data_IF_861625528407
#
_entry.id   IF_861625528407
#
_cell.length_a   1.000
_cell.length_b   1.000
_cell.length_c   1.000
_cell.angle_alpha   90.00
_cell.angle_beta   90.00
_cell.angle_gamma   90.00
#
_symmetry.space_group_name_H-M   'P 1'
#
loop_
_entity.id
_entity.type
_entity.pdbx_description
1 polymer ?
#
# COMPACT_ATOMS: atom_id res chain seq x y z
N UNK A 1 -40.08 -45.55 -7.67
CA UNK A 1 -39.31 -44.87 -8.77
C UNK A 1 -37.55 -45.09 -7.98
N UNK A 2 -36.71 -46.35 -8.83
CA UNK A 2 -35.86 -46.79 -8.35
C UNK A 2 -34.37 -45.66 -8.43
N UNK A 3 -33.91 -45.14 -7.45
CA UNK A 3 -33.00 -44.47 -7.51
C UNK A 3 -31.58 -45.11 -8.11
N UNK A 4 -30.75 -44.98 -9.21
CA UNK A 4 -29.89 -45.79 -9.62
C UNK A 4 -28.43 -45.60 -8.68
N UNK A 5 -28.28 -45.80 -8.85
CA UNK A 5 -26.51 -45.30 -7.88
C UNK A 5 -25.61 -44.48 -8.92
N UNK A 6 -25.52 -43.23 -8.57
CA UNK A 6 -24.76 -42.80 -9.33
C UNK A 6 -22.88 -43.74 -9.48
N UNK A 7 -22.87 -43.71 -11.08
CA UNK A 7 -21.53 -44.28 -10.70
C UNK A 7 -20.34 -43.10 -10.62
N UNK A 8 -19.57 -43.42 -9.63
CA UNK A 8 -18.39 -42.98 -9.17
C UNK A 8 -17.12 -42.87 -10.44
N UNK A 9 -17.16 -41.84 -10.68
CA UNK A 9 -16.10 -41.65 -12.22
C UNK A 9 -15.36 -40.79 -11.66
N UNK A 10 -14.34 -40.90 -11.86
CA UNK A 10 -12.66 -40.48 -11.89
C UNK A 10 -12.16 -39.37 -12.82
N UNK A 11 -12.36 -38.34 -13.47
CA UNK A 11 -12.25 -37.54 -14.65
C UNK A 11 -10.08 -38.22 -14.87
N UNK A 12 -9.78 -38.15 -15.69
CA UNK A 12 -8.30 -38.40 -16.14
C UNK A 12 -7.72 -38.08 -17.10
N UNK A 13 -6.85 -37.28 -17.00
CA UNK A 13 -5.99 -37.20 -18.34
C UNK A 13 -5.06 -38.19 -18.27
N UNK A 14 -5.04 -38.98 -19.84
CA UNK A 14 -3.89 -39.96 -20.19
C UNK A 14 -2.94 -39.66 -21.06
N UNK A 15 -1.78 -39.86 -20.92
CA UNK A 15 -0.57 -39.09 -21.85
C UNK A 15 -0.04 -40.19 -22.32
N UNK A 16 0.22 -40.79 -23.44
CA UNK A 16 0.76 -41.36 -24.46
C UNK A 16 1.95 -41.12 -25.08
N UNK A 17 2.65 -42.03 -25.85
CA UNK A 17 3.66 -41.08 -26.90
C UNK A 17 3.04 -40.76 -28.23
N UNK A 18 1.67 -41.21 -28.20
CA UNK A 18 1.15 -40.46 -29.26
C UNK A 18 0.40 -39.44 -29.09
N UNK A 19 -0.17 -39.74 -28.41
CA UNK A 19 -1.73 -38.46 -28.09
C UNK A 19 -2.24 -38.05 -26.76
N UNK A 20 -2.37 -37.04 -25.89
CA UNK A 20 -2.82 -36.98 -24.92
C UNK A 20 -4.32 -36.49 -24.98
N UNK A 21 -5.08 -37.68 -24.20
CA UNK A 21 -7.10 -37.95 -24.49
C UNK A 21 -7.51 -37.81 -22.55
N UNK A 22 -8.21 -36.84 -22.72
CA UNK A 22 -9.05 -37.12 -21.26
C UNK A 22 -10.37 -38.11 -21.26
N UNK A 23 -10.49 -39.22 -20.35
CA UNK A 23 -11.28 -40.08 -20.03
C UNK A 23 -11.86 -40.19 -18.87
N UNK A 24 -12.87 -40.52 -18.38
CA UNK A 24 -13.87 -40.80 -17.34
C UNK A 24 -14.20 -42.39 -17.29
N UNK A 25 -12.90 -42.78 -16.31
CA UNK A 25 -12.89 -44.21 -15.42
C UNK A 25 -14.05 -44.34 -14.49
N UNK A 26 -14.60 -45.67 -14.84
CA UNK A 26 -15.91 -45.99 -13.65
C UNK A 26 -15.40 -46.55 -12.63
N UNK A 27 -15.17 -45.88 -11.33
CA UNK A 27 -14.59 -46.27 -10.31
C UNK A 27 -15.04 -48.16 -9.87
N UNK A 28 -16.20 -48.47 -10.23
CA UNK A 28 -16.79 -50.14 -9.31
C UNK A 28 -15.71 -51.10 -10.84
N UNK A 29 -14.77 -50.61 -11.75
CA UNK A 29 -14.16 -51.72 -12.92
C UNK A 29 -12.94 -51.49 -12.36
N UNK A 30 -12.10 -53.18 -12.44
CA UNK A 30 -10.95 -52.93 -12.64
C UNK A 30 -9.84 -52.53 -13.89
N UNK A 31 -8.83 -51.92 -13.79
CA UNK A 31 -8.27 -51.30 -14.91
C UNK A 31 -7.60 -52.29 -15.75
N UNK A 32 -7.84 -53.37 -15.37
CA UNK A 32 -7.20 -54.39 -16.26
C UNK A 32 -8.18 -54.43 -17.39
N UNK A 33 -9.36 -54.66 -17.03
CA UNK A 33 -10.67 -54.56 -18.20
C UNK A 33 -10.81 -53.45 -18.67
N UNK A 34 -10.11 -52.06 -18.03
CA UNK A 34 -10.55 -51.03 -18.93
C UNK A 34 -9.08 -50.66 -20.10
N UNK A 35 -8.38 -51.43 -19.68
CA UNK A 35 -6.76 -50.95 -20.35
C UNK A 35 -6.87 -51.41 -21.62
N UNK A 36 -7.51 -52.37 -22.47
CA UNK A 36 -7.69 -52.38 -23.82
C UNK A 36 -8.53 -51.18 -24.63
N UNK A 37 -9.38 -50.58 -23.80
CA UNK A 37 -10.05 -49.38 -24.18
C UNK A 37 -9.39 -47.92 -24.21
N UNK A 38 -8.34 -47.96 -22.87
CA UNK A 38 -7.35 -46.67 -22.68
C UNK A 38 -6.04 -47.09 -23.59
N UNK A 39 -5.86 -47.83 -24.30
CA UNK A 39 -4.82 -48.00 -25.13
C UNK A 39 -5.47 -47.45 -26.45
N UNK A 40 -6.23 -48.38 -26.94
CA UNK A 40 -7.24 -47.80 -27.97
C UNK A 40 -7.86 -46.10 -28.10
N UNK A 41 -8.11 -45.63 -27.48
CA UNK A 41 -8.28 -44.26 -27.16
C UNK A 41 -7.13 -43.70 -26.65
N UNK A 42 -5.61 -44.46 -26.54
CA UNK A 42 -4.75 -43.36 -26.27
C UNK A 42 -3.57 -43.55 -27.52
N UNK A 43 -4.28 -43.98 -28.79
CA UNK A 43 -3.74 -44.05 -30.34
C UNK A 43 -2.83 -45.06 -30.36
N UNK A 44 -2.70 -46.47 -29.47
CA UNK A 44 -2.14 -47.44 -29.93
C UNK A 44 -2.73 -48.41 -30.08
N UNK A 45 -1.62 -49.48 -31.08
CA UNK A 45 -2.39 -50.67 -31.56
C UNK A 45 -2.23 -51.68 -30.52
N UNK A 46 -2.91 -52.32 -30.02
CA UNK A 46 -2.53 -53.76 -29.79
C UNK A 46 -3.72 -55.05 -30.48
N UNK A 47 -2.87 -55.85 -30.65
CA UNK A 47 -3.69 -57.09 -31.52
C UNK A 47 -4.26 -57.89 -31.07
N UNK A 48 -4.36 -57.98 -29.51
CA UNK A 48 -5.25 -58.77 -28.63
C UNK A 48 -5.45 -57.89 -26.92
N UNK A 49 -6.65 -57.84 -26.84
CA UNK A 49 -6.98 -57.22 -25.37
C UNK A 49 -6.18 -58.32 -24.29
N UNK A 50 -5.79 -59.54 -23.96
CA UNK A 50 -4.56 -59.61 -23.14
C UNK A 50 -3.25 -59.10 -23.25
N UNK A 51 -2.57 -58.38 -24.65
CA UNK A 51 -1.27 -57.99 -25.07
C UNK A 51 -1.81 -56.69 -24.27
N UNK A 52 -2.73 -56.09 -24.16
CA UNK A 52 -3.07 -54.61 -23.92
C UNK A 52 -2.62 -54.69 -22.19
N UNK A 53 -2.98 -55.46 -21.83
CA UNK A 53 -3.18 -56.15 -20.16
C UNK A 53 -1.63 -56.33 -19.79
N UNK A 54 -1.18 -56.82 -20.73
CA UNK A 54 0.77 -57.11 -20.42
C UNK A 54 1.51 -56.42 -20.78
N UNK A 55 1.02 -55.60 -22.28
CA UNK A 55 2.69 -54.63 -22.87
C UNK A 55 2.52 -53.78 -22.44
N UNK A 56 1.11 -52.88 -21.46
CA UNK A 56 1.16 -51.71 -21.72
C UNK A 56 0.64 -51.61 -19.96
N UNK A 57 1.42 -50.34 -19.37
CA UNK A 57 1.12 -49.72 -17.70
C UNK A 57 0.65 -48.45 -17.36
N UNK A 58 -0.04 -47.94 -16.83
CA UNK A 58 -0.66 -47.06 -16.19
C UNK A 58 0.59 -46.46 -14.93
N UNK A 59 1.15 -44.60 -14.80
CA UNK A 59 1.62 -44.59 -14.17
C UNK A 59 1.63 -43.52 -13.81
N UNK A 60 1.43 -42.99 -12.21
CA UNK A 60 2.01 -41.52 -11.98
C UNK A 60 3.52 -40.86 -12.49
N UNK A 61 3.72 -39.60 -12.65
CA UNK A 61 5.29 -39.20 -12.65
C UNK A 61 5.45 -39.64 -11.49
N UNK A 62 6.64 -40.09 -11.94
CA UNK A 62 7.46 -40.91 -11.00
C UNK A 62 7.08 -41.35 -9.39
N UNK A 63 6.00 -42.79 -9.55
CA UNK A 63 5.43 -43.43 -8.90
C UNK A 63 5.61 -44.60 -9.64
N UNK A 64 5.56 -45.83 -8.50
CA UNK A 64 5.40 -47.27 -9.74
C UNK A 64 4.57 -46.93 -10.40
N UNK A 65 4.16 -48.45 -11.28
CA UNK A 65 2.88 -48.33 -12.06
C UNK A 65 1.76 -48.62 -11.10
N UNK A 66 0.47 -48.63 -11.48
CA UNK A 66 -0.68 -48.67 -11.18
C UNK A 66 -1.23 -50.71 -10.98
N UNK A 67 -1.69 -51.14 -9.50
CA UNK A 67 -1.87 -52.47 -9.89
C UNK A 67 -3.04 -52.58 -11.44
N UNK A 68 -2.95 -53.29 -11.85
CA UNK A 68 -4.08 -53.70 -12.91
C UNK A 68 -5.13 -54.82 -12.41
N UNK A 69 -4.92 -55.25 -11.20
CA UNK A 69 -6.26 -55.89 -10.66
C UNK A 69 -7.17 -55.18 -9.45
N UNK A 70 -6.70 -54.23 -9.19
CA UNK A 70 -7.12 -52.91 -8.52
C UNK A 70 -8.35 -52.28 -8.96
N UNK A 71 -9.96 -52.39 -8.83
CA UNK A 71 -10.67 -51.49 -8.75
C UNK A 71 -10.29 -49.86 -9.38
N UNK A 72 -10.61 -48.87 -9.68
CA UNK A 72 -10.23 -47.28 -9.99
C UNK A 72 -10.32 -46.90 -8.80
N UNK A 73 -11.76 -47.24 -8.18
CA UNK A 73 -11.54 -46.37 -6.94
C UNK A 73 -10.73 -46.89 -5.76
N UNK A 74 -10.23 -47.56 -5.71
CA UNK A 74 -9.26 -47.94 -4.77
C UNK A 74 -7.68 -47.27 -5.11
N UNK A 75 -7.88 -46.64 -6.32
CA UNK A 75 -6.59 -46.27 -6.73
C UNK A 75 -6.22 -44.75 -6.76
N UNK A 76 -6.83 -44.29 -5.35
CA UNK A 76 -7.18 -43.14 -4.99
C UNK A 76 -6.98 -42.07 -6.24
N UNK A 77 -7.26 -42.16 -7.66
CA UNK A 77 -6.99 -40.80 -8.75
C UNK A 77 -7.82 -39.89 -8.07
N UNK A 78 -7.67 -38.68 -8.21
CA UNK A 78 -8.31 -37.65 -8.28
C UNK A 78 -8.61 -37.22 -9.86
N UNK A 79 -9.85 -36.40 -9.75
CA UNK A 79 -10.62 -35.72 -11.22
C UNK A 79 -9.47 -34.60 -11.47
N UNK A 80 -8.74 -34.81 -12.59
CA UNK A 80 -7.89 -33.74 -13.34
C UNK A 80 -6.81 -34.31 -13.31
N UNK A 81 -6.36 -35.53 -12.57
CA UNK A 81 -4.93 -35.95 -12.48
C UNK A 81 -4.44 -36.43 -13.90
N UNK A 82 -3.24 -36.66 -14.25
CA UNK A 82 -2.58 -36.67 -15.11
C UNK A 82 -1.95 -37.79 -15.41
N UNK A 83 -1.82 -39.17 -15.86
CA UNK A 83 -1.31 -40.58 -15.44
C UNK A 83 -1.03 -40.68 -16.91
N UNK A 84 0.44 -41.16 -17.03
CA UNK A 84 1.66 -41.56 -18.19
C UNK A 84 1.04 -43.14 -18.61
N UNK A 85 0.51 -43.66 -19.82
CA UNK A 85 0.41 -45.07 -20.37
C UNK A 85 1.97 -45.25 -21.36
N UNK A 86 2.48 -46.12 -20.70
CA UNK A 86 3.53 -46.59 -21.26
C UNK A 86 3.88 -48.42 -21.30
N UNK A 87 5.25 -48.62 -22.22
CA UNK A 87 4.96 -50.10 -22.47
C UNK A 87 5.75 -50.52 -21.28
N UNK A 88 6.02 -51.39 -20.92
CA UNK A 88 6.20 -52.39 -19.44
C UNK A 88 7.34 -52.24 -19.24
N UNK A 89 8.08 -52.38 -20.36
CA UNK A 89 9.58 -52.61 -20.63
C UNK A 89 10.59 -50.93 -19.56
N UNK A 90 9.68 -49.85 -20.31
CA UNK A 90 9.59 -48.55 -20.25
C UNK A 90 9.21 -48.16 -18.62
N UNK A 91 8.81 -48.89 -18.01
CA UNK A 91 7.64 -48.04 -16.85
C UNK A 91 9.18 -46.98 -16.41
N UNK A 92 8.57 -45.65 -15.51
CA UNK A 92 9.75 -44.72 -14.99
C UNK A 92 9.91 -45.47 -13.76
N UNK A 93 12.38 -45.55 -13.85
CA UNK A 93 12.17 -46.05 -12.56
C UNK A 93 12.18 -45.28 -11.75
N UNK A 94 11.78 -45.60 -10.32
CA UNK A 94 11.91 -44.78 -8.88
C UNK A 94 12.59 -43.31 -9.37
N UNK A 95 12.73 -42.32 -8.62
CA UNK A 95 13.78 -41.25 -8.35
C UNK A 95 14.42 -41.88 -7.50
N UNK A 96 15.68 -42.55 -7.23
CA UNK A 96 16.57 -43.04 -6.74
C UNK A 96 17.59 -42.13 -6.47
N UNK A 97 17.54 -41.22 -5.55
CA UNK A 97 18.45 -40.08 -5.11
C UNK A 97 19.92 -40.57 -4.65
N UNK A 98 20.69 -40.76 -5.28
CA UNK A 98 21.92 -41.56 -5.35
C UNK A 98 22.81 -40.73 -4.20
N UNK A 99 22.59 -39.43 -3.64
CA UNK A 99 23.46 -39.34 -2.72
C UNK A 99 23.06 -38.15 -1.90
N UNK A 100 23.33 -38.48 -0.59
CA UNK A 100 22.95 -38.00 0.65
C UNK A 100 23.74 -36.81 0.78
N UNK A 101 24.29 -36.05 -0.05
CA UNK A 101 25.18 -34.34 -0.56
C UNK A 101 24.25 -34.35 -0.79
N UNK A 102 23.59 -34.41 -2.15
CA UNK A 102 22.74 -33.24 -2.56
C UNK A 102 21.26 -33.09 -1.66
N UNK A 103 20.54 -34.38 -1.34
CA UNK A 103 19.79 -33.57 -0.44
C UNK A 103 19.92 -32.71 0.54
N UNK A 104 21.20 -32.98 1.19
CA UNK A 104 21.55 -31.65 2.23
C UNK A 104 21.60 -30.50 1.34
N UNK A 105 22.48 -30.33 -0.08
CA UNK A 105 22.65 -29.12 -0.71
C UNK A 105 21.25 -28.59 -1.17
N UNK A 106 20.05 -29.90 -1.62
CA UNK A 106 19.04 -28.73 -1.88
C UNK A 106 18.19 -28.48 -0.84
N UNK A 107 18.03 -29.36 0.22
CA UNK A 107 17.45 -28.49 1.56
C UNK A 107 17.99 -27.27 1.99
N UNK A 108 19.37 -26.73 1.90
CA UNK A 108 20.21 -25.51 2.05
C UNK A 108 20.12 -24.73 0.86
N UNK A 109 20.01 -25.14 -0.40
CA UNK A 109 20.08 -24.20 -1.77
C UNK A 109 18.70 -23.35 -1.64
N UNK A 110 17.44 -24.17 -1.06
CA UNK A 110 16.31 -23.48 -0.35
C UNK A 110 15.88 -22.40 0.19
N UNK A 111 17.00 -21.99 0.99
CA UNK A 111 17.35 -20.76 1.72
C UNK A 111 17.46 -19.59 1.27
N UNK A 112 16.94 -18.27 1.10
CA UNK A 112 17.57 -16.86 0.57
C UNK A 112 19.14 -16.95 0.69
N UNK A 113 19.44 -16.69 -0.16
CA UNK A 113 20.95 -16.65 -0.31
C UNK A 113 21.55 -14.73 -0.18
N UNK A 114 22.58 -14.81 0.28
CA UNK A 114 22.46 -13.20 0.00
C UNK A 114 22.90 -12.65 -1.32
N UNK A 115 22.56 -12.15 -2.46
CA UNK A 115 22.27 -11.80 -3.49
C UNK A 115 22.81 -10.26 -3.56
N UNK A 116 23.59 -10.01 -5.22
CA UNK A 116 23.55 -8.99 -5.74
C UNK A 116 22.67 -7.33 -5.29
N UNK A 117 21.17 -8.24 -5.42
CA UNK A 117 20.37 -7.35 -4.90
C UNK A 117 20.09 -7.04 -3.74
N UNK A 118 20.54 -7.92 -2.42
CA UNK A 118 20.43 -7.54 -1.10
C UNK A 118 21.76 -6.81 -0.90
N UNK A 119 22.83 -6.82 -1.27
CA UNK A 119 24.09 -5.51 -1.37
C UNK A 119 23.63 -4.42 -1.81
N UNK A 120 22.90 -4.31 -3.01
CA UNK A 120 22.22 -2.83 -3.39
C UNK A 120 21.50 -2.73 -2.07
N UNK A 121 20.29 -3.11 -2.17
CA UNK A 121 19.71 -2.61 -1.02
C UNK A 121 20.05 -2.10 0.08
N UNK A 122 20.92 -2.82 1.04
CA UNK A 122 21.44 -2.24 1.61
C UNK A 122 22.66 -1.23 1.70
N UNK A 123 23.19 -0.93 0.39
CA UNK A 123 23.65 0.06 0.24
C UNK A 123 23.04 1.16 -0.20
N UNK A 124 22.16 1.21 -0.72
CA UNK A 124 20.97 2.18 -0.92
C UNK A 124 20.69 2.92 0.61
N UNK A 125 19.95 1.67 1.60
CA UNK A 125 19.75 1.83 2.81
C UNK A 125 20.79 3.06 3.54
N UNK A 126 22.44 2.44 3.89
CA UNK A 126 23.36 3.19 4.33
C UNK A 126 23.35 4.48 3.36
N UNK A 127 23.37 4.33 2.17
CA UNK A 127 23.68 6.00 2.01
C UNK A 127 22.30 7.05 2.08
N UNK A 128 21.27 6.53 2.40
CA UNK A 128 20.37 7.43 3.03
C UNK A 128 20.48 7.41 4.14
N UNK A 129 20.76 6.62 5.13
CA UNK A 129 20.93 7.11 6.56
C UNK A 129 22.20 7.61 6.59
N UNK A 130 23.34 7.78 6.33
CA UNK A 130 24.58 8.61 6.03
C UNK A 130 23.93 9.84 5.82
N UNK A 131 23.43 10.68 4.35
CA UNK A 131 23.24 11.31 3.65
C UNK A 131 22.27 11.79 4.67
N UNK A 132 20.96 11.42 5.37
CA UNK A 132 20.09 12.29 5.68
C UNK A 132 20.26 12.21 7.80
N UNK A 133 21.26 11.14 8.15
CA UNK A 133 21.30 10.97 9.38
C UNK A 133 22.59 11.92 10.07
N UNK A 134 23.87 11.75 9.05
CA UNK A 134 24.63 12.30 9.41
C UNK A 134 24.27 14.35 9.67
N UNK A 135 24.07 14.99 8.71
CA UNK A 135 23.80 16.59 8.78
C UNK A 135 22.17 16.43 9.67
N UNK A 136 21.48 15.94 9.91
CA UNK A 136 20.74 16.13 11.04
C UNK A 136 21.11 15.65 12.80
N UNK A 137 21.71 14.93 12.54
CA UNK A 137 22.77 14.51 13.96
C UNK A 137 23.65 15.59 14.04
N UNK A 138 24.60 16.23 13.28
CA UNK A 138 25.36 17.40 13.30
C UNK A 138 24.46 18.54 13.87
N UNK A 139 23.52 18.94 13.46
CA UNK A 139 22.05 20.13 13.72
C UNK A 139 21.75 19.63 15.24
N UNK A 140 21.21 18.86 15.48
CA UNK A 140 20.43 18.18 17.11
C UNK A 140 21.91 17.75 17.61
N UNK A 141 22.92 17.62 17.44
CA UNK A 141 23.58 17.60 18.79
C UNK A 141 24.53 18.99 19.44
N UNK A 142 24.08 20.01 17.98
CA UNK A 142 24.69 21.22 18.74
C UNK A 142 24.56 21.84 20.29
N UNK A 143 25.02 21.86 21.29
CA UNK A 143 24.41 22.76 22.60
C UNK A 143 23.89 23.16 22.82
N UNK A 144 22.79 23.37 23.50
CA UNK A 144 21.84 24.51 23.98
C UNK A 144 22.39 25.86 24.29
N UNK A 145 21.75 26.60 23.06
CA UNK A 145 22.52 28.12 23.22
C UNK A 145 21.75 29.18 24.22
N UNK A 146 22.32 29.61 24.80
CA UNK A 146 21.49 30.55 25.87
C UNK A 146 21.36 31.74 24.74
N UNK A 147 19.87 32.28 24.56
CA UNK A 147 19.72 33.14 23.59
C UNK A 147 20.03 34.66 23.68
N UNK A 148 20.12 34.99 25.23
CA UNK A 148 21.00 36.09 25.48
C UNK A 148 22.70 35.93 25.59
N UNK A 149 23.30 34.97 25.37
CA UNK A 149 24.34 35.11 24.96
C UNK A 149 25.05 35.16 23.87
N UNK A 150 24.03 34.77 23.32
CA UNK A 150 24.27 34.64 21.64
C UNK A 150 23.45 35.86 21.32
N UNK A 151 22.77 36.66 21.84
CA UNK A 151 22.72 38.38 21.01
C UNK A 151 24.19 39.13 21.36
N UNK A 152 25.00 38.76 22.58
CA UNK A 152 25.97 39.70 23.08
C UNK A 152 27.06 39.25 21.36
N UNK A 153 27.41 37.38 21.68
CA UNK A 153 28.40 36.80 20.35
C UNK A 153 27.66 35.97 19.56
N UNK A 154 27.02 36.64 18.19
CA UNK A 154 26.56 35.93 17.53
C UNK A 154 27.42 34.45 16.80
N UNK A 155 28.48 34.79 17.17
CA UNK A 155 29.63 33.44 16.84
C UNK A 155 29.45 32.62 17.64
N UNK A 156 28.52 32.05 18.33
CA UNK A 156 28.02 31.03 18.98
C UNK A 156 26.53 30.34 18.18
N UNK A 157 26.13 31.28 17.30
CA UNK A 157 25.16 30.24 16.73
C UNK A 157 26.20 29.89 15.29
N UNK A 158 27.29 30.44 15.05
CA UNK A 158 28.03 30.00 13.53
C UNK A 158 27.89 28.54 12.99
N UNK A 159 27.86 27.24 13.81
CA UNK A 159 28.26 26.41 13.91
C UNK A 159 26.55 25.36 13.39
N UNK A 160 25.94 26.08 14.38
CA UNK A 160 24.80 25.70 13.60
C UNK A 160 24.42 26.08 11.99
N UNK A 161 24.46 27.90 12.11
CA UNK A 161 24.47 28.00 10.51
C UNK A 161 25.49 27.55 9.55
N UNK A 162 26.25 27.25 9.97
CA UNK A 162 27.07 26.26 9.07
C UNK A 162 26.64 24.68 8.30
N UNK A 163 26.22 24.29 9.96
CA UNK A 163 25.51 22.77 9.72
C UNK A 163 24.38 22.88 8.48
N UNK A 164 23.74 23.94 8.82
CA UNK A 164 22.40 24.02 7.98
C UNK A 164 22.26 24.60 7.12
N UNK A 165 23.77 25.07 6.51
CA UNK A 165 24.16 25.40 5.30
C UNK A 165 24.51 24.71 4.39
N UNK A 166 25.61 23.54 4.96
CA UNK A 166 25.79 22.49 4.58
C UNK A 166 24.76 21.22 4.35
N UNK A 167 23.56 21.44 4.75
CA UNK A 167 22.55 20.70 4.82
C UNK A 167 21.80 20.97 3.06
N UNK A 168 21.49 22.23 3.51
CA UNK A 168 20.94 22.73 2.39
C UNK A 168 21.82 22.42 0.64
N UNK A 169 23.49 22.58 0.88
CA UNK A 169 23.62 22.15 0.01
C UNK A 169 23.68 20.51 -0.54
N UNK A 170 23.74 19.91 0.98
CA UNK A 170 23.35 18.07 0.20
C UNK A 170 22.19 18.20 -0.78
N UNK A 171 21.14 18.58 0.01
CA UNK A 171 20.06 18.55 -0.68
C UNK A 171 20.07 19.09 -1.97
N UNK A 172 20.72 19.97 -2.94
CA UNK A 172 20.48 20.44 -3.61
C UNK A 172 21.60 19.79 -4.52
N UNK A 173 22.62 19.16 -4.05
CA UNK A 173 23.76 18.59 -4.95
C UNK A 173 22.92 17.14 -4.58
N UNK A 174 22.25 16.67 -3.94
CA UNK A 174 21.19 14.93 -4.16
C UNK A 174 20.73 15.34 -4.97
N UNK A 175 19.74 16.63 -5.44
CA UNK A 175 18.69 16.70 -6.52
C UNK A 175 19.60 16.96 -7.78
N UNK A 176 20.81 17.23 -8.31
CA UNK A 176 21.60 17.27 -8.96
C UNK A 176 22.09 16.21 -9.88
N UNK A 177 22.84 15.47 -8.44
CA UNK A 177 23.16 13.80 -8.68
C UNK A 177 21.96 12.94 -9.05
N UNK A 178 21.02 13.12 -8.78
CA UNK A 178 19.92 12.44 -8.91
C UNK A 178 19.42 12.42 -10.42
N UNK A 179 19.47 13.71 -10.71
CA UNK A 179 18.84 14.37 -12.21
C UNK A 179 20.21 13.63 -13.14
N UNK A 180 21.69 13.82 -12.69
CA UNK A 180 22.89 12.88 -13.67
C UNK A 180 22.76 11.58 -13.74
N UNK A 181 22.18 10.94 -12.57
CA UNK A 181 22.03 9.41 -12.69
C UNK A 181 20.77 8.75 -13.27
N UNK A 182 19.66 9.47 -13.45
CA UNK A 182 18.78 9.26 -13.41
C UNK A 182 18.61 9.37 -15.66
N UNK A 183 19.35 10.44 -15.80
CA UNK A 183 19.55 10.98 -17.33
C UNK A 183 20.48 10.86 -17.73
N UNK A 184 21.94 10.62 -17.36
CA UNK A 184 23.08 10.49 -18.09
C UNK A 184 23.99 8.93 -17.91
N UNK A 185 23.52 8.13 -16.64
CA UNK A 185 23.72 6.81 -16.49
C UNK A 185 22.80 6.22 -16.43
N UNK A 186 21.03 6.06 -16.34
CA UNK A 186 20.37 5.58 -16.80
C UNK A 186 19.99 4.73 -15.32
N UNK A 187 20.46 5.23 -14.42
CA UNK A 187 20.29 4.53 -12.81
C UNK A 187 19.27 4.87 -12.09
N UNK A 188 18.11 4.44 -12.12
CA UNK A 188 16.95 4.57 -11.81
C UNK A 188 17.39 4.66 -10.25
N UNK A 189 17.35 3.68 -9.29
CA UNK A 189 17.06 3.47 -8.25
C UNK A 189 18.02 4.20 -7.18
N UNK A 190 18.72 4.46 -7.41
CA UNK A 190 20.09 5.69 -6.79
C UNK A 190 20.21 6.75 -6.55
N UNK A 191 19.11 7.17 -8.43
CA UNK A 191 18.26 8.56 -8.21
C UNK A 191 17.41 8.36 -7.66
N UNK A 192 16.28 7.77 -7.67
CA UNK A 192 15.25 7.69 -6.72
C UNK A 192 15.64 8.19 -5.56
N UNK A 193 16.22 7.18 -5.02
CA UNK A 193 16.88 7.97 -3.35
C UNK A 193 17.57 9.38 -3.65
N UNK A 194 18.35 9.88 -3.99
CA UNK A 194 18.83 10.38 -3.82
C UNK A 194 17.88 11.90 -4.42
N UNK A 195 16.88 11.57 -4.87
CA UNK A 195 15.67 12.82 -4.99
C UNK A 195 15.10 12.77 -3.71
N UNK A 196 14.76 11.75 -3.22
CA UNK A 196 13.81 11.57 -1.47
C UNK A 196 14.93 12.15 -0.91
N UNK A 197 16.04 11.90 -0.77
CA UNK A 197 17.13 12.40 0.36
C UNK A 197 17.00 14.19 -0.04
N UNK A 198 17.07 14.84 -1.46
CA UNK A 198 16.73 15.89 -1.69
C UNK A 198 16.21 16.16 -0.87
N UNK A 199 14.67 15.97 -1.10
CA UNK A 199 13.38 16.51 -0.86
C UNK A 199 13.48 16.53 1.05
N UNK A 200 13.76 15.38 1.93
CA UNK A 200 13.73 15.40 3.12
C UNK A 200 15.11 16.42 3.65
N UNK A 201 16.49 16.52 3.34
CA UNK A 201 17.39 17.63 3.33
C UNK A 201 16.75 18.94 3.38
N UNK A 202 16.03 19.45 2.23
CA UNK A 202 15.05 20.30 2.22
C UNK A 202 14.31 21.03 3.29
N UNK A 203 13.42 20.35 3.58
CA UNK A 203 12.77 20.41 5.06
C UNK A 203 13.56 20.92 6.09
N UNK A 204 14.82 19.89 6.18
CA UNK A 204 15.31 19.76 7.83
C UNK A 204 16.14 21.26 7.45
N UNK A 205 16.95 21.87 6.36
CA UNK A 205 17.31 23.09 5.94
C UNK A 205 16.43 24.23 6.72
N UNK A 206 14.87 24.27 5.81
CA UNK A 206 13.73 25.08 5.94
C UNK A 206 13.63 25.07 7.07
N UNK A 207 13.46 24.33 8.23
CA UNK A 207 12.77 24.13 10.10
C UNK A 207 13.88 24.65 10.35
N UNK A 208 15.13 24.43 10.50
CA UNK A 208 16.28 24.99 10.95
C UNK A 208 16.97 25.64 10.62
N UNK A 209 16.75 26.71 9.25
CA UNK A 209 17.03 28.05 8.61
C UNK A 209 17.49 29.11 9.07
N UNK A 210 16.07 29.37 10.22
CA UNK A 210 15.73 30.79 10.74
C UNK A 210 16.46 30.45 11.96
N UNK A 211 17.28 29.37 12.60
CA UNK A 211 17.52 29.65 14.00
C UNK A 211 19.17 29.82 13.85
N UNK A 212 19.65 30.18 13.02
CA UNK A 212 20.94 30.85 13.40
C UNK A 212 20.63 32.19 13.28
N UNK A 213 19.85 32.66 12.89
CA UNK A 213 19.70 34.29 12.57
C UNK A 213 18.78 35.08 13.75
N UNK A 214 17.53 34.26 14.29
CA UNK A 214 16.57 34.58 14.99
C UNK A 214 16.62 34.17 16.29
N UNK A 215 16.21 35.06 17.61
CA UNK A 215 16.35 34.32 18.97
C UNK A 215 14.71 33.14 19.01
N UNK A 216 13.78 33.79 18.62
CA UNK A 216 12.64 33.03 18.62
C UNK A 216 11.99 32.58 17.21
N UNK A 217 11.60 31.28 16.48
CA UNK A 217 11.09 31.45 15.27
C UNK A 217 9.93 30.42 15.42
N UNK A 218 8.84 31.41 15.56
CA UNK A 218 7.79 30.95 15.49
C UNK A 218 7.44 29.46 14.58
N UNK A 219 6.29 28.64 14.87
CA UNK A 219 6.40 27.36 14.10
C UNK A 219 5.68 27.30 12.88
N UNK A 220 4.87 28.61 12.98
CA UNK A 220 4.30 29.08 11.64
C UNK A 220 5.54 29.30 10.45
N UNK A 221 6.44 30.09 11.09
CA UNK A 221 7.52 30.20 10.36
C UNK A 221 8.81 29.27 9.30
N UNK A 222 8.64 28.14 10.36
CA UNK A 222 9.05 27.04 10.23
C UNK A 222 9.01 25.93 9.43
N UNK A 223 7.46 25.94 9.50
CA UNK A 223 6.52 24.95 8.72
C UNK A 223 6.91 26.04 7.48
N UNK A 224 6.22 27.22 7.01
CA UNK A 224 6.48 27.86 5.52
C UNK A 224 7.36 27.52 5.14
N UNK A 225 9.11 27.79 5.81
CA UNK A 225 10.20 27.60 5.25
C UNK A 225 10.52 25.74 4.74
N UNK A 226 10.36 25.04 5.18
CA UNK A 226 10.38 23.87 5.18
C UNK A 226 9.50 23.22 4.36
N UNK A 227 8.32 23.95 4.26
CA UNK A 227 7.32 23.48 3.22
C UNK A 227 7.73 24.16 1.99
N UNK A 228 8.30 25.54 1.76
CA UNK A 228 8.61 26.08 0.48
C UNK A 228 9.96 25.30 0.28
N UNK A 229 11.23 24.81 0.79
CA UNK A 229 11.97 24.11 0.36
C UNK A 229 11.72 22.70 0.23
N UNK A 230 10.84 22.01 0.75
CA UNK A 230 10.35 20.14 0.32
C UNK A 230 9.60 20.89 -1.30
N UNK A 231 8.75 21.87 -1.65
CA UNK A 231 8.16 21.96 -2.52
C UNK A 231 8.97 22.10 -3.67
N UNK A 232 9.73 23.01 -3.58
CA UNK A 232 11.05 23.20 -4.70
C UNK A 232 11.97 22.05 -4.99
N UNK A 233 12.34 21.15 -3.84
CA UNK A 233 13.29 20.17 -4.27
C UNK A 233 12.34 18.76 -4.81
N UNK A 234 11.21 18.43 -4.43
CA UNK A 234 10.23 17.44 -4.83
C UNK A 234 10.26 17.66 -6.03
N UNK A 235 9.45 19.53 -6.34
CA UNK A 235 8.86 19.94 -7.88
C UNK A 235 10.08 19.52 -8.96
N UNK A 236 11.24 19.86 -8.30
CA UNK A 236 12.84 19.62 -9.31
C UNK A 236 12.61 18.79 -9.82
N UNK A 237 12.70 17.53 -8.34
CA UNK A 237 13.44 16.23 -8.97
C UNK A 237 12.20 15.48 -9.72
N UNK A 238 11.00 15.46 -9.26
CA UNK A 238 9.82 15.15 -10.65
C UNK A 238 9.84 15.56 -11.64
N UNK A 239 9.75 16.96 -12.35
CA UNK A 239 10.34 17.31 -13.28
C UNK A 239 11.43 16.96 -14.03
N UNK A 240 12.66 16.93 -13.45
CA UNK A 240 13.89 16.59 -14.25
C UNK A 240 14.37 15.59 -14.06
N UNK A 241 14.23 14.80 -12.98
CA UNK A 241 14.89 13.66 -12.86
C UNK A 241 14.15 12.27 -12.98
N UNK A 242 12.42 12.61 -13.23
CA UNK A 242 11.39 11.80 -13.84
C UNK A 242 11.38 10.48 -13.45
N UNK A 243 12.38 10.27 -12.28
CA UNK A 243 11.93 9.06 -10.88
C UNK A 243 10.87 9.09 -10.13
N UNK A 244 10.36 8.17 -10.33
CA UNK A 244 8.94 8.16 -9.25
C UNK A 244 8.21 9.45 -9.19
N UNK A 245 8.11 10.04 -10.54
CA UNK A 245 7.26 11.56 -10.80
C UNK A 245 6.30 11.64 -10.32
N UNK A 246 5.70 10.88 -9.96
CA UNK A 246 3.82 10.49 -9.03
C UNK A 246 4.40 10.75 -7.44
N UNK A 247 4.91 10.01 -7.21
CA UNK A 247 5.23 10.27 -5.95
C UNK A 247 5.98 11.00 -4.97
N UNK A 248 6.86 11.72 -6.33
CA UNK A 248 7.39 13.40 -6.01
C UNK A 248 6.17 14.19 -5.66
N UNK A 249 5.94 14.12 -6.68
CA UNK A 249 4.62 14.71 -7.13
C UNK A 249 3.64 14.95 -5.63
N UNK A 250 3.02 13.69 -5.06
CA UNK A 250 2.34 14.20 -4.02
C UNK A 250 3.15 14.50 -2.73
N UNK A 251 4.81 14.43 -2.50
CA UNK A 251 5.19 15.46 -1.45
C UNK A 251 5.17 16.48 -2.02
N UNK A 252 5.15 17.11 -3.44
CA UNK A 252 5.40 18.51 -3.47
C UNK A 252 3.86 18.81 -3.12
N UNK A 253 3.02 18.04 -3.30
CA UNK A 253 1.65 18.48 -3.32
C UNK A 253 1.35 18.60 -1.49
N UNK A 254 1.80 17.68 -0.95
CA UNK A 254 1.73 18.18 0.77
C UNK A 254 2.55 19.10 1.08
N UNK A 255 3.39 19.51 0.08
CA UNK A 255 4.26 20.60 0.72
C UNK A 255 3.44 21.62 0.45
N UNK A 256 2.80 21.76 -0.58
CA UNK A 256 1.79 23.44 -1.23
C UNK A 256 1.12 23.15 -0.13
N UNK A 257 0.21 22.25 0.45
CA UNK A 257 -0.82 22.70 0.94
C UNK A 257 -0.30 23.16 2.17
N UNK A 258 0.75 22.22 3.03
CA UNK A 258 1.25 22.86 4.66
C UNK A 258 1.91 24.48 4.31
N UNK A 259 2.27 24.70 3.06
CA UNK A 259 2.63 26.13 2.84
C UNK A 259 1.60 27.11 2.97
N UNK A 260 0.67 26.73 2.41
CA UNK A 260 -0.78 27.68 2.15
C UNK A 260 -1.14 27.52 3.91
N UNK A 261 -1.18 26.67 4.25
CA UNK A 261 -1.66 26.53 5.96
C UNK A 261 -1.00 27.27 6.89
N UNK A 262 0.43 27.49 6.54
CA UNK A 262 1.58 27.73 7.20
C UNK A 262 1.26 29.31 6.94
N UNK A 263 1.35 29.83 5.98
CA UNK A 263 1.00 31.09 5.52
C UNK A 263 0.09 31.77 5.85
N UNK A 264 -1.28 31.20 6.16
CA UNK A 264 -2.38 31.79 6.94
C UNK A 264 -2.32 32.05 8.48
N UNK A 265 -1.40 30.50 8.72
CA UNK A 265 -1.17 30.99 10.06
C UNK A 265 -0.46 32.40 10.52
N UNK A 266 0.40 32.78 10.18
CA UNK A 266 1.18 34.16 9.94
C UNK A 266 0.41 35.11 9.75
N UNK A 267 -0.49 34.95 8.72
CA UNK A 267 -1.43 36.21 8.31
C UNK A 267 -2.80 36.68 9.50
N UNK A 268 -3.08 35.44 10.41
CA UNK A 268 -4.18 35.10 11.21
C UNK A 268 -3.67 35.68 12.88
N UNK A 269 -2.20 36.32 12.68
CA UNK A 269 -1.65 36.09 14.06
C UNK A 269 -1.90 35.13 14.60
N UNK A 270 -1.20 33.59 14.39
CA UNK A 270 -0.07 32.78 14.88
C UNK A 270 -1.89 32.00 15.85
N UNK A 271 -3.04 32.03 15.01
CA UNK A 271 -3.93 31.18 15.02
C UNK A 271 -3.48 29.55 14.59
N UNK A 272 -2.68 29.11 15.10
CA UNK A 272 -2.11 28.22 14.52
C UNK A 272 -2.97 26.84 14.74
N UNK A 273 -3.83 26.63 15.78
CA UNK A 273 -4.81 25.19 16.34
C UNK A 273 -6.01 25.74 14.86
N UNK A 274 -6.47 26.72 15.10
CA UNK A 274 -7.07 26.62 14.41
C UNK A 274 -7.20 26.36 12.47
N UNK A 275 -6.08 27.40 12.29
CA UNK A 275 -5.79 27.35 10.89
C UNK A 275 -5.58 25.55 10.52
N UNK A 276 -4.46 24.49 11.49
CA UNK A 276 -4.68 23.48 11.43
C UNK A 276 -5.89 22.33 11.18
N UNK A 277 -6.85 22.96 12.18
CA UNK A 277 -8.74 22.24 12.19
C UNK A 277 -9.18 22.53 11.06
N UNK A 278 -9.07 23.95 10.56
CA UNK A 278 -10.19 24.04 8.97
C UNK A 278 -9.21 23.40 7.70
N UNK A 279 -7.32 23.09 8.05
CA UNK A 279 -7.30 22.18 6.95
C UNK A 279 -7.14 20.81 6.62
N UNK A 280 -6.99 20.32 8.18
CA UNK A 280 -7.84 19.13 8.53
C UNK A 280 -8.83 18.80 7.60
N UNK A 281 -9.91 19.61 7.95
CA UNK A 281 -11.15 19.91 7.48
C UNK A 281 -11.52 19.95 6.03
N UNK A 282 -11.00 20.83 5.39
CA UNK A 282 -10.69 20.94 4.25
C UNK A 282 -9.92 19.59 3.43
N UNK A 283 -9.05 18.81 4.05
CA UNK A 283 -8.25 17.66 3.34
C UNK A 283 -9.30 16.54 3.29
N UNK A 284 -10.04 16.42 4.51
CA UNK A 284 -11.27 15.78 4.55
C UNK A 284 -12.32 16.15 3.33
N UNK A 285 -12.87 16.97 2.75
CA UNK A 285 -13.55 17.27 1.83
C UNK A 285 -13.24 17.12 0.47
N UNK A 286 -11.73 17.35 0.44
CA UNK A 286 -11.38 17.22 -0.94
C UNK A 286 -10.75 15.87 -1.38
N UNK A 287 -11.07 15.15 -0.66
CA UNK A 287 -11.08 13.83 -1.06
C UNK A 287 -12.60 13.46 -1.79
N UNK A 288 -13.24 13.81 -2.06
CA UNK A 288 -14.56 13.67 -2.81
C UNK A 288 -14.30 14.23 -4.71
N UNK A 289 -13.69 15.76 -4.65
CA UNK A 289 -13.17 16.23 -5.40
C UNK A 289 -12.20 15.49 -6.43
N UNK A 290 -11.20 14.82 -5.73
CA UNK A 290 -10.15 14.48 -6.42
C UNK A 290 -10.46 13.29 -7.75
N UNK A 291 -11.01 12.00 -7.33
CA UNK A 291 -11.39 11.85 -8.70
C UNK A 291 -12.19 12.33 -10.31
N UNK A 292 -12.61 13.25 -9.78
CA UNK A 292 -12.82 14.04 -10.97
C UNK A 292 -11.67 15.16 -11.71
N UNK A 293 -10.79 15.69 -11.12
CA UNK A 293 -9.94 16.34 -11.11
C UNK A 293 -8.94 15.34 -11.97
N UNK A 294 -8.79 14.21 -11.05
CA UNK A 294 -7.78 12.97 -11.94
C UNK A 294 -7.81 13.10 -12.81
N UNK A 295 -9.66 12.78 -13.63
CA UNK A 295 -9.90 12.18 -14.64
C UNK A 295 -9.95 13.61 -15.79
N UNK A 296 -9.89 14.95 -15.18
CA UNK A 296 -10.06 15.92 -16.18
C UNK A 296 -8.50 16.20 -16.39
N UNK A 297 -7.58 16.32 -15.71
CA UNK A 297 -6.20 16.24 -15.80
C UNK A 297 -5.34 15.16 -16.68
N UNK A 298 -5.85 14.14 -16.28
CA UNK A 298 -5.84 12.97 -17.45
C UNK A 298 -6.39 13.45 -18.84
N UNK A 299 -7.16 14.38 -18.93
CA UNK A 299 -7.66 14.31 -20.44
C UNK A 299 -8.53 13.57 -20.91
N UNK A 300 -9.45 12.99 -19.95
CA UNK A 300 -10.41 11.62 -20.86
C UNK A 300 -11.26 12.05 -21.05
N UNK A 301 -11.75 12.21 -22.38
CA UNK A 301 -13.45 12.41 -22.32
C UNK A 301 -14.16 11.56 -21.97
N UNK A 302 -15.12 11.81 -20.75
CA UNK A 302 -16.21 11.62 -20.41
C UNK A 302 -17.13 11.31 -21.36
N UNK A 303 -17.65 10.15 -21.65
CA UNK A 303 -18.40 9.86 -23.24
C UNK A 303 -19.66 10.71 -22.14
N UNK A 304 -20.49 11.38 -23.14
CA UNK A 304 -21.57 12.16 -22.84
C UNK A 304 -22.35 11.01 -23.28
N UNK A 305 -22.86 10.37 -22.32
CA UNK A 305 -24.10 9.30 -22.29
C UNK A 305 -25.17 9.74 -23.57
N UNK A 306 -25.66 9.24 -24.39
CA UNK A 306 -26.63 9.76 -25.17
C UNK A 306 -27.95 9.26 -24.51
N UNK A 307 -28.56 10.10 -24.28
CA UNK A 307 -30.08 10.61 -23.50
C UNK A 307 -31.26 9.43 -24.41
N UNK A 308 -31.06 9.65 -25.75
CA UNK A 308 -31.98 9.16 -26.89
C UNK A 308 -31.31 8.13 -27.52
N UNK A 309 -32.28 6.97 -28.03
CA UNK A 309 -31.12 5.50 -28.91
C UNK A 309 -31.08 5.86 -29.99
N UNK A 310 -31.63 7.77 -30.85
CA UNK A 310 -30.80 8.15 -32.07
C UNK A 310 -29.24 8.74 -31.60
N UNK A 311 -28.70 8.78 -30.44
CA UNK A 311 -27.89 9.64 -30.68
C UNK A 311 -27.10 8.92 -30.03
N UNK A 312 -27.31 7.31 -29.77
CA UNK A 312 -26.47 6.15 -29.08
C UNK A 312 -26.37 5.59 -30.46
N UNK A 313 -27.03 5.44 -31.28
CA UNK A 313 -26.64 5.07 -32.70
C UNK A 313 -26.13 5.97 -33.56
N UNK A 314 -26.00 7.56 -33.31
CA UNK A 314 -25.25 8.58 -33.87
C UNK A 314 -23.87 8.81 -33.38
N UNK A 315 -23.88 7.95 -32.11
CA UNK A 315 -22.24 8.09 -31.73
C UNK A 315 -21.19 7.86 -32.07
N UNK A 316 -20.24 8.20 -33.22
CA UNK A 316 -19.79 7.44 -34.06
C UNK A 316 -17.95 8.01 -33.36
N UNK A 317 -17.94 8.30 -32.47
CA UNK A 317 -16.58 9.26 -31.49
C UNK A 317 -15.62 8.10 -31.57
N UNK A 318 -14.63 7.68 -32.16
CA UNK A 318 -13.44 7.26 -32.07
C UNK A 318 -12.96 7.29 -30.67
N UNK A 319 -13.31 5.76 -30.06
CA UNK A 319 -12.67 5.79 -29.11
C UNK A 319 -10.88 6.23 -28.90
N UNK A 320 -10.61 6.94 -28.23
CA UNK A 320 -9.32 7.42 -28.13
C UNK A 320 -8.32 6.63 -28.01
N UNK A 321 -7.35 6.01 -29.02
CA UNK A 321 -6.53 4.76 -29.24
C UNK A 321 -5.15 5.04 -27.72
N UNK A 322 -5.37 6.33 -26.81
CA UNK A 322 -4.66 6.59 -25.98
C UNK A 322 -5.25 6.36 -24.38
N UNK A 323 -6.54 5.89 -24.95
CA UNK A 323 -7.25 5.94 -23.66
C UNK A 323 -7.11 5.16 -22.61
N UNK A 324 -6.41 3.89 -22.85
CA UNK A 324 -5.79 3.09 -21.56
C UNK A 324 -4.90 3.55 -20.73
N UNK A 325 -3.45 4.30 -21.42
CA UNK A 325 -2.31 5.12 -20.92
C UNK A 325 -3.04 6.29 -19.93
N UNK A 326 -3.90 7.04 -20.63
CA UNK A 326 -4.56 8.29 -19.81
C UNK A 326 -5.37 7.61 -18.80
N UNK A 327 -6.02 6.27 -19.21
CA UNK A 327 -7.09 5.77 -17.53
C UNK A 327 -5.61 5.53 -16.44
N UNK A 328 -4.59 4.97 -17.05
CA UNK A 328 -3.60 4.18 -16.01
C UNK A 328 -2.93 5.67 -15.12
N UNK A 329 -2.34 6.40 -16.02
CA UNK A 329 -2.12 7.88 -15.65
C UNK A 329 -2.94 8.33 -14.62
N UNK A 330 -4.36 8.74 -14.90
CA UNK A 330 -5.59 8.76 -13.93
C UNK A 330 -5.43 8.00 -12.53
N UNK A 331 -5.19 7.38 -12.93
CA UNK A 331 -5.57 6.39 -11.63
C UNK A 331 -4.39 6.44 -10.21
N UNK A 332 -3.15 6.63 -11.28
CA UNK A 332 -1.55 6.84 -10.46
C UNK A 332 -1.90 8.44 -9.49
N UNK A 333 -1.87 9.23 -10.69
CA UNK A 333 -2.19 11.02 -10.24
C UNK A 333 -3.65 11.24 -9.05
N UNK A 334 -4.56 10.03 -9.13
CA UNK A 334 -5.42 10.09 -7.91
C UNK A 334 -4.86 9.59 -6.81
N UNK A 335 -3.99 8.51 -7.35
CA UNK A 335 -3.05 7.66 -6.23
C UNK A 335 -2.39 8.94 -5.05
N UNK A 336 -1.37 9.72 -6.05
CA UNK A 336 -0.84 10.70 -5.14
C UNK A 336 -1.42 12.10 -4.88
N UNK A 337 -2.67 12.19 -5.37
CA UNK A 337 -3.44 13.16 -5.09
C UNK A 337 -4.03 13.01 -3.44
N UNK A 338 -4.48 11.71 -3.32
CA UNK A 338 -4.80 11.31 -1.94
C UNK A 338 -4.07 11.04 -0.81
N UNK A 339 -2.69 10.84 -1.42
CA UNK A 339 -1.61 10.57 -0.50
C UNK A 339 -1.33 11.75 0.20
N UNK A 340 -1.48 12.70 -0.86
CA UNK A 340 -0.96 14.23 -0.69
C UNK A 340 -1.78 14.54 0.38
N UNK A 341 -2.93 14.65 0.14
CA UNK A 341 -4.07 14.71 0.94
C UNK A 341 -4.69 14.02 2.45
N UNK A 342 -3.95 13.00 2.49
CA UNK A 342 -3.76 12.24 3.49
C UNK A 342 -2.62 12.09 4.38
N UNK A 343 -1.34 12.81 4.31
CA UNK A 343 -0.58 13.38 4.36
C UNK A 343 -0.79 14.42 5.28
N UNK A 344 -0.88 15.59 4.81
CA UNK A 344 -1.13 16.76 5.18
C UNK A 344 -2.29 16.70 5.94
N UNK A 345 -3.30 15.77 6.02
CA UNK A 345 -4.56 16.10 7.20
C UNK A 345 -3.77 14.98 8.06
N UNK A 346 -3.15 14.18 8.11
CA UNK A 346 -2.10 13.87 9.13
C UNK A 346 -1.27 15.12 10.34
N UNK A 347 -0.38 15.74 9.30
CA UNK A 347 0.11 17.09 9.96
C UNK A 347 -0.60 17.60 10.78
N UNK A 348 -1.84 17.88 9.93
CA UNK A 348 -3.19 19.13 10.59
C UNK A 348 -3.30 18.60 11.64
N UNK A 349 -4.16 17.49 11.46
CA UNK A 349 -4.05 16.65 13.05
C UNK A 349 -3.18 16.45 14.21
N UNK A 350 -2.24 16.70 14.05
CA UNK A 350 -1.04 16.74 15.34
C UNK A 350 -1.16 17.86 15.45
N UNK A 351 -1.05 19.06 14.73
CA UNK A 351 -1.09 20.54 15.76
C UNK A 351 -2.72 20.49 15.86
N UNK A 352 -3.65 20.18 15.68
CA UNK A 352 -5.50 20.32 16.25
C UNK A 352 -5.33 19.72 17.42
N UNK A 353 -4.99 18.26 17.89
CA UNK A 353 -4.27 18.11 19.42
C UNK A 353 -3.80 18.74 19.57
N UNK A 354 -2.78 19.87 19.61
CA UNK A 354 -2.27 20.50 20.64
C UNK A 354 -3.26 21.44 21.92
N UNK A 355 -4.47 21.54 21.04
CA UNK A 355 -5.63 22.54 21.80
C UNK A 355 -5.78 21.54 22.77
N UNK A 356 -5.72 20.14 23.18
CA UNK A 356 -5.83 19.18 23.95
C UNK A 356 -7.52 19.49 24.46
N UNK A 357 -8.29 19.41 23.43
CA UNK A 357 -10.04 19.98 23.86
C UNK A 357 -10.85 18.34 23.12
N UNK A 358 -11.94 18.14 24.30
CA UNK A 358 -12.87 17.22 23.35
C UNK A 358 -13.31 17.66 21.92
N UNK A 359 -13.21 18.61 21.33
CA UNK A 359 -13.26 19.06 20.26
C UNK A 359 -12.62 19.24 19.15
N UNK A 360 -11.50 19.02 19.86
CA UNK A 360 -10.22 18.47 18.27
C UNK A 360 -9.89 17.59 18.46
N UNK A 361 -9.89 16.71 19.60
CA UNK A 361 -9.68 14.81 19.39
C UNK A 361 -11.35 14.62 19.35
N UNK A 362 -12.29 15.13 19.05
CA UNK A 362 -13.88 14.24 17.93
C UNK A 362 -13.38 14.63 16.63
N UNK A 363 -12.72 15.93 15.95
CA UNK A 363 -12.70 16.42 15.25
C UNK A 363 -12.04 14.95 14.11
N UNK A 364 -10.49 14.76 14.70
CA UNK A 364 -9.54 13.95 14.22
C UNK A 364 -9.78 12.68 14.22
N UNK A 365 -10.64 12.24 15.13
CA UNK A 365 -11.43 10.96 15.04
C UNK A 365 -12.69 10.94 13.99
N UNK A 366 -13.19 11.96 13.64
CA UNK A 366 -14.53 11.75 12.71
C UNK A 366 -13.43 11.86 11.63
N UNK A 367 -12.70 12.82 11.17
CA UNK A 367 -11.91 12.56 9.62
C UNK A 367 -10.94 11.16 9.64
N UNK A 368 -10.57 10.89 11.06
CA UNK A 368 -9.78 9.57 10.81
C UNK A 368 -10.32 8.58 10.24
N UNK A 369 -11.48 8.44 10.97
CA UNK A 369 -12.98 7.35 10.81
C UNK A 369 -13.43 7.58 8.99
N UNK A 370 -13.61 9.10 9.19
CA UNK A 370 -14.27 8.78 7.62
C UNK A 370 -12.95 8.07 6.44
N UNK A 371 -11.63 8.91 6.47
CA UNK A 371 -10.45 8.13 5.72
C UNK A 371 -10.34 7.07 5.90
N UNK A 372 -11.03 5.96 6.73
CA UNK A 372 -10.75 4.55 6.80
C UNK A 372 -12.03 3.95 6.03
N UNK A 373 -13.52 4.69 6.17
CA UNK A 373 -14.05 3.90 5.46
C UNK A 373 -14.15 4.48 4.38
N UNK A 374 -13.82 5.03 3.54
CA UNK A 374 -13.83 6.21 2.47
C UNK A 374 -12.93 5.01 2.07
N UNK A 375 -12.09 4.41 2.60
CA UNK A 375 -11.03 3.99 1.66
C UNK A 375 -11.31 2.44 0.85
N UNK A 376 -13.09 2.38 1.34
CA UNK A 376 -13.74 1.15 0.83
C UNK A 376 -14.20 1.07 -1.04
N UNK A 377 -14.23 2.41 -0.87
CA UNK A 377 -14.92 3.33 -2.37
C UNK A 377 -13.48 3.50 -3.33
N UNK A 378 -12.20 3.30 -3.07
CA UNK A 378 -11.18 2.95 -4.30
C UNK A 378 -10.48 1.84 -4.09
N UNK A 379 -10.39 1.13 -5.31
CA UNK A 379 -10.07 -0.45 -5.53
C UNK A 379 -8.64 -0.29 -5.86
N UNK A 380 -7.97 0.96 -6.31
CA UNK A 380 -6.14 0.96 -6.32
C UNK A 380 -5.81 0.86 -5.17
N UNK A 381 -4.29 -0.03 -4.84
CA UNK A 381 -4.03 -0.61 -4.00
C UNK A 381 -3.43 1.26 -3.32
N UNK A 382 -2.91 2.03 -3.91
CA UNK A 382 -1.76 3.34 -3.32
C UNK A 382 -3.10 4.38 -3.15
N UNK A 383 -4.38 4.25 -3.64
CA UNK A 383 -5.16 4.99 -3.15
C UNK A 383 -6.09 4.86 -1.64
N UNK A 384 -6.49 3.09 -1.82
CA UNK A 384 -6.56 2.51 -0.56
C UNK A 384 -5.48 2.53 0.66
N UNK A 385 -4.56 2.09 0.14
CA UNK A 385 -3.25 2.61 1.76
C UNK A 385 -3.24 3.75 1.84
N UNK A 386 -3.08 4.83 0.87
CA UNK A 386 -3.05 6.30 1.25
C UNK A 386 -4.40 7.02 2.58
N UNK A 387 -5.51 6.16 1.90
CA UNK A 387 -6.82 6.80 3.22
C UNK A 387 -6.24 5.65 4.47
N UNK A 388 -6.28 4.42 4.22
CA UNK A 388 -6.03 4.02 5.35
C UNK A 388 -4.63 4.13 6.50
N UNK A 389 -3.73 4.53 5.44
CA UNK A 389 -2.24 4.65 6.45
C UNK A 389 -2.99 5.94 7.27
N UNK A 390 -3.48 7.17 6.66
CA UNK A 390 -3.86 8.28 6.96
C UNK A 390 -4.69 8.23 7.93
N UNK A 391 -6.17 7.56 7.53
CA UNK A 391 -6.65 7.42 8.73
C UNK A 391 -6.65 6.70 10.16
N UNK A 392 -5.46 5.87 9.88
CA UNK A 392 -5.21 4.67 11.10
C UNK A 392 -4.39 5.91 11.87
N UNK A 393 -3.55 6.81 11.52
CA UNK A 393 -2.29 7.23 11.88
C UNK A 393 -3.45 8.63 13.08
N UNK A 394 -4.42 9.13 12.39
CA UNK A 394 -5.17 9.90 13.00
C UNK A 394 -6.04 9.60 13.90
N UNK A 395 -6.85 8.24 13.89
CA UNK A 395 -7.31 7.54 14.66
C UNK A 395 -6.53 7.24 16.08
N UNK A 396 -5.14 6.92 15.51
CA UNK A 396 -4.00 6.31 16.50
C UNK A 396 -3.58 7.51 17.48
N UNK A 397 -3.41 8.87 16.61
CA UNK A 397 -3.55 9.93 17.59
C UNK A 397 -4.64 10.64 18.68
N UNK A 398 -5.90 10.56 17.91
CA UNK A 398 -7.08 10.60 18.75
C UNK A 398 -6.48 10.19 19.79
N UNK A 399 -6.72 8.21 19.54
CA UNK A 399 -6.94 7.60 20.65
C UNK A 399 -5.35 7.89 21.92
N UNK A 400 -4.50 8.33 21.48
CA UNK A 400 -3.61 8.34 22.33
C UNK A 400 -3.71 9.58 23.22
N UNK A 401 -4.38 10.79 22.39
CA UNK A 401 -4.90 12.20 23.08
C UNK A 401 -5.83 11.50 23.93
N UNK A 402 -6.81 10.33 24.35
CA UNK A 402 -8.00 10.46 25.08
C UNK A 402 -7.07 9.54 25.87
N UNK A 403 -6.37 8.56 25.17
CA UNK A 403 -5.81 7.55 26.81
C UNK A 403 -4.94 7.90 27.18
N UNK A 404 -4.18 9.20 26.91
CA UNK A 404 -2.97 9.95 28.17
C UNK A 404 -4.27 10.77 29.22
N UNK A 405 -5.68 11.50 29.18
CA UNK A 405 -6.36 11.67 29.39
C UNK A 405 -6.65 10.95 30.55
N UNK A 406 -7.57 9.78 30.20
CA UNK A 406 -7.98 8.54 30.58
C UNK A 406 -7.00 7.96 31.93
N UNK A 407 -5.66 7.77 31.97
CA UNK A 407 -5.06 7.06 32.54
C UNK A 407 -4.47 8.01 33.67
N UNK A 408 -4.63 9.23 33.79
CA UNK A 408 -4.44 9.98 35.11
C UNK A 408 -5.21 9.34 36.13
N UNK A 409 -6.44 8.31 35.44
CA UNK A 409 -7.21 7.87 36.80
C UNK A 409 -7.30 6.10 37.05
N UNK A 410 -7.47 5.64 37.54
CA UNK A 410 -7.16 4.09 38.48
C UNK A 410 -8.36 3.59 37.30
N UNK A 411 -9.65 3.83 37.08
CA UNK A 411 -10.96 3.91 36.54
C UNK A 411 -10.66 3.55 35.21
N UNK A 412 -10.03 4.84 34.74
CA UNK A 412 -9.76 5.48 33.24
C UNK A 412 -8.43 4.01 33.09
N UNK A 413 -7.43 3.96 33.66
CA UNK A 413 -6.40 2.99 33.59
C UNK A 413 -7.41 1.24 32.94
N UNK A 414 -8.01 1.49 33.93
CA UNK A 414 -9.12 -0.17 34.19
C UNK A 414 -9.85 -0.06 32.78
N UNK A 415 -10.41 0.60 32.77
CA UNK A 415 -11.21 1.02 31.31
C UNK A 415 -10.08 1.23 29.66
N UNK A 416 -9.48 1.59 29.83
CA UNK A 416 -8.24 1.41 28.86
C UNK A 416 -8.22 -0.26 28.07
N UNK A 417 -7.48 -0.96 30.03
CA UNK A 417 -6.90 -2.23 29.16
C UNK A 417 -7.96 -3.06 28.99
N UNK A 418 -9.03 -3.05 29.39
CA UNK A 418 -9.95 -3.85 28.96
C UNK A 418 -10.80 -3.49 27.59
N UNK A 419 -10.40 -1.82 26.76
CA UNK A 419 -10.71 -1.72 25.51
C UNK A 419 -9.56 -2.16 24.72
N UNK A 420 -8.28 -2.20 25.24
CA UNK A 420 -6.99 -2.57 24.61
C UNK A 420 -7.41 -3.99 23.93
N UNK A 421 -7.89 -4.66 24.91
CA UNK A 421 -7.95 -5.95 25.12
C UNK A 421 -9.57 -6.68 23.97
N UNK A 422 -10.09 -6.04 24.59
CA UNK A 422 -11.28 -6.28 23.38
C UNK A 422 -11.16 -5.65 21.41
N UNK A 423 -9.98 -4.60 21.78
CA UNK A 423 -9.41 -4.49 20.07
C UNK A 423 -8.55 -5.30 19.62
N UNK A 424 -7.51 -5.83 20.62
CA UNK A 424 -6.99 -6.90 20.35
C UNK A 424 -7.37 -8.10 19.86
N UNK A 425 -8.46 -8.71 20.60
CA UNK A 425 -9.43 -9.78 20.19
C UNK A 425 -9.91 -9.75 19.16
N UNK A 426 -10.93 -8.35 18.39
CA UNK A 426 -11.47 -8.35 17.23
C UNK A 426 -10.40 -8.43 16.41
N UNK A 427 -9.26 -7.79 16.25
CA UNK A 427 -8.06 -7.82 15.42
C UNK A 427 -7.41 -8.81 14.86
N UNK A 428 -6.84 -9.76 16.08
CA UNK A 428 -6.90 -11.21 16.58
C UNK A 428 -7.84 -11.99 15.33
N UNK A 429 -9.05 -11.99 15.58
CA UNK A 429 -9.88 -12.52 15.51
C UNK A 429 -10.31 -12.82 13.74
N UNK A 430 -10.16 -11.29 13.36
CA UNK A 430 -10.24 -11.22 12.12
C UNK A 430 -9.09 -11.71 11.16
N UNK A 431 -7.76 -11.01 11.53
CA UNK A 431 -6.53 -11.73 11.01
C UNK A 431 -6.61 -13.51 10.84
N UNK A 432 -7.36 -13.95 11.62
CA UNK A 432 -7.28 -15.47 11.53
C UNK A 432 -8.31 -15.96 11.12
N UNK A 433 -9.54 -15.01 10.91
CA UNK A 433 -10.69 -16.06 10.50
C UNK A 433 -11.52 -15.34 9.87
N UNK A 434 -11.54 -14.30 9.35
CA UNK A 434 -12.53 -12.99 8.98
C UNK A 434 -11.90 -12.60 6.89
N UNK A 435 -10.51 -12.53 7.44
CA UNK A 435 -9.92 -11.61 6.17
C UNK A 435 -10.24 -12.28 4.81
N UNK A 436 -10.51 -13.51 4.68
CA UNK A 436 -10.74 -13.78 3.24
C UNK A 436 -12.45 -14.06 2.57
N UNK A 437 -13.44 -13.55 3.58
CA UNK A 437 -15.00 -13.83 3.77
C UNK A 437 -15.02 -12.25 3.00
N UNK A 438 -15.90 -13.09 2.00
CA UNK A 438 -17.12 -11.55 1.63
C UNK A 438 -18.20 -11.02 2.53
N UNK A 439 -17.94 -10.19 3.23
CA UNK A 439 -18.83 -9.62 4.48
C UNK A 439 -20.66 -9.58 4.09
N UNK A 440 -21.66 -9.98 4.57
CA UNK A 440 -22.97 -9.75 3.95
C UNK A 440 -23.08 -8.19 4.13
N UNK A 441 -23.82 -7.83 2.44
CA UNK A 441 -24.50 -6.37 1.99
C UNK A 441 -24.78 -6.07 3.06
N UNK A 442 -25.32 -6.22 4.21
CA UNK A 442 -25.73 -5.62 5.63
C UNK A 442 -24.65 -4.75 6.21
N UNK A 443 -23.21 -5.24 6.21
CA UNK A 443 -22.30 -5.14 6.86
C UNK A 443 -21.93 -3.58 6.37
N UNK A 444 -21.92 -3.71 5.01
CA UNK A 444 -21.59 -2.60 3.83
C UNK A 444 -22.13 -1.19 4.13
N UNK A 445 -23.57 -1.67 3.94
CA UNK A 445 -24.63 -0.30 4.92
C UNK A 445 -24.02 0.18 6.18
N UNK A 446 -23.61 -0.56 6.89
CA UNK A 446 -23.70 -0.35 8.16
C UNK A 446 -22.29 0.73 8.19
N UNK A 447 -21.41 -0.07 7.65
CA UNK A 447 -19.97 0.74 7.11
C UNK A 447 -20.50 2.50 6.82
N UNK A 448 -21.21 2.12 5.61
CA UNK A 448 -21.87 3.67 5.07
C UNK A 448 -22.30 4.67 6.08
N UNK A 449 -23.46 3.87 6.89
CA UNK A 449 -23.88 4.95 7.97
C UNK A 449 -23.08 5.09 8.86
N UNK A 450 -22.01 4.93 9.66
CA UNK A 450 -20.78 5.15 10.17
C UNK A 450 -20.18 6.12 9.41
N UNK A 451 -19.63 6.42 8.42
CA UNK A 451 -19.26 6.88 7.19
C UNK A 451 -20.00 8.57 6.74
N UNK A 452 -21.16 8.29 7.31
CA UNK A 452 -21.92 9.32 7.02
C UNK A 452 -21.94 10.48 8.54
N UNK A 453 -22.04 9.51 9.26
CA UNK A 453 -22.05 10.08 10.74
C UNK A 453 -20.38 10.63 11.04
N UNK A 454 -19.75 10.10 10.29
CA UNK A 454 -18.49 10.85 10.60
C UNK A 454 -18.13 11.68 9.94
N UNK A 455 -18.80 12.12 8.99
CA UNK A 455 -18.20 13.42 7.64
C UNK A 455 -19.41 13.94 8.31
N UNK A 456 -20.66 14.01 9.21
CA UNK A 456 -21.50 15.10 9.56
C UNK A 456 -20.72 15.76 10.65
N UNK A 457 -20.21 14.88 12.02
CA UNK A 457 -19.51 15.40 12.59
C UNK A 457 -18.63 16.19 12.77
N UNK A 458 -18.04 16.02 11.89
CA UNK A 458 -16.39 17.18 11.24
C UNK A 458 -17.06 18.66 11.13
N UNK A 459 -18.08 18.92 10.87
CA UNK A 459 -18.68 20.44 11.07
C UNK A 459 -18.91 20.92 12.27
N UNK A 460 -19.80 19.92 13.07
CA UNK A 460 -20.08 20.50 14.94
C UNK A 460 -18.28 20.52 15.47
N UNK A 461 -17.58 19.52 14.89
CA UNK A 461 -16.72 19.76 16.26
C UNK A 461 -15.38 20.57 15.21
N UNK A 462 -15.28 21.34 14.18
CA UNK A 462 -14.49 22.22 13.70
C UNK A 462 -15.09 23.60 14.57
N UNK A 463 -16.70 23.45 14.68
CA UNK A 463 -16.77 25.01 15.11
C UNK A 463 -16.91 24.56 16.87
N UNK A 464 -16.70 23.60 17.48
CA UNK A 464 -16.05 23.22 18.57
C UNK A 464 -14.58 24.11 18.37
N UNK A 465 -13.92 23.51 17.59
CA UNK A 465 -12.49 23.86 17.90
C UNK A 465 -12.18 25.21 17.67
N UNK A 466 -12.69 25.96 16.93
CA UNK A 466 -12.77 27.52 16.53
C UNK A 466 -13.59 28.23 17.77
N UNK A 467 -13.83 27.54 18.88
CA UNK A 467 -14.09 28.18 20.29
C UNK A 467 -16.00 29.29 19.69
N UNK A 468 -16.41 28.66 18.32
CA UNK A 468 -17.45 29.40 18.75
C UNK A 468 -18.76 28.94 19.09
N UNK A 469 -18.79 27.58 19.78
CA UNK A 469 -20.35 27.64 21.05
C UNK A 469 -19.87 28.26 22.19
N UNK A 470 -18.42 28.11 22.43
CA UNK A 470 -18.31 29.62 23.75
C UNK A 470 -18.62 30.83 23.81
N UNK A 471 -18.35 31.42 22.54
CA UNK A 471 -18.49 32.78 21.28
C UNK A 471 -19.87 33.08 21.62
N UNK A 472 -21.00 32.15 21.25
CA UNK A 472 -21.83 32.36 21.29
C UNK A 472 -22.88 32.47 22.58
N UNK A 473 -22.79 31.04 23.66
CA UNK A 473 -23.17 31.18 24.86
C UNK A 473 -22.88 32.24 25.63
N UNK A 474 -21.49 33.14 25.62
CA UNK A 474 -21.32 34.34 26.20
C UNK A 474 -22.03 35.56 25.30
N UNK A 475 -23.15 35.67 24.42
CA UNK A 475 -23.75 36.53 24.04
C UNK A 475 -25.15 36.04 24.40
N UNK A 476 -25.88 34.67 25.01
CA UNK A 476 -26.51 34.72 25.46
C UNK A 476 -26.71 35.07 27.11
#
# INVERSE_FOLDING_TARGET
MSILPEEDLSRVTIISSSRRVDLALPGAVTLSELMPSIVRFSGLESNTPTEAVHAWVLQRFGSDPFDLYTPVNKLNLRDGETLHLRHRENAIPDAAFDDVVDAVAGATNSRSSWGAGNSRLFGLILLMTVLIGLPLLLIVAQPDIDPDLARIDPWLRFPLGVAVAATGFLSFAACIGSIALARAANETPTATCLAWASATLAGITGWFAAVPVSDSVPMAVRLVLCSALVLVMAGACALAARVSALALFSVALTALFTLVAASSMILLGNQSVEVAAVTLTVMAFLTSFLPTLSYRIAGIALPNLPVTTEAMLADETPVQSDIVNRALFADRLLGSMLAATSATAVLAALLTLMQGTLWSTLLVLCVGLAFLLRARAFVGLMQRLALLIGGAMCVAMAAIAVGVGAAQSLAGLSSMFVVCLLLAYVFAHYCAAIYHRVLSPTWGRWGDVFEWLAIIGIVPALLGVLDLYSYFASLL
#
